data_IF_724968879970
#
_entry.id   IF_724968879970
#
_cell.length_a   1.000
_cell.length_b   1.000
_cell.length_c   1.000
_cell.angle_alpha   90.00
_cell.angle_beta   90.00
_cell.angle_gamma   90.00
#
_symmetry.space_group_name_H-M   'P 1'
#
loop_
_entity.id
_entity.type
_entity.pdbx_description
1 polymer ?
#
# COMPACT_ATOMS: atom_id res chain seq x y z
N UNK A 1 -16.37 -22.55 -6.60
CA UNK A 1 -15.95 -20.82 -6.86
C UNK A 1 -14.94 -21.09 -5.27
N UNK A 2 -14.80 -21.52 -3.93
CA UNK A 2 -13.87 -22.03 -3.15
C UNK A 2 -12.41 -22.52 -3.63
N UNK A 3 -12.87 -23.97 -4.11
CA UNK A 3 -11.70 -24.53 -4.79
C UNK A 3 -10.45 -23.56 -5.18
N UNK A 4 -11.26 -22.44 -6.45
CA UNK A 4 -10.58 -21.64 -7.27
C UNK A 4 -9.48 -20.98 -6.30
N UNK A 5 -10.01 -20.05 -4.95
CA UNK A 5 -9.44 -19.39 -3.85
C UNK A 5 -8.64 -20.12 -3.22
N UNK A 6 -8.59 -21.00 -3.51
CA UNK A 6 -7.41 -22.52 -2.52
C UNK A 6 -6.28 -22.37 -3.60
N UNK A 7 -6.53 -22.62 -5.13
CA UNK A 7 -5.37 -23.05 -5.52
C UNK A 7 -4.34 -21.81 -5.75
N UNK A 8 -3.46 -21.87 -5.89
CA UNK A 8 -2.07 -20.97 -5.73
C UNK A 8 -1.97 -20.28 -7.41
N UNK A 9 -2.29 -21.52 -7.80
CA UNK A 9 -1.89 -21.68 -9.70
C UNK A 9 -2.91 -21.16 -10.87
N UNK A 10 -4.37 -20.63 -9.56
CA UNK A 10 -5.58 -20.39 -10.12
C UNK A 10 -5.40 -18.53 -10.74
N UNK A 11 -5.74 -18.17 -11.24
CA UNK A 11 -6.29 -16.64 -12.00
C UNK A 11 -7.37 -16.22 -10.76
N UNK A 12 -7.13 -15.10 -10.07
CA UNK A 12 -8.23 -14.16 -9.50
C UNK A 12 -9.88 -14.04 -10.57
N UNK A 13 -10.81 -14.57 -9.77
CA UNK A 13 -12.06 -14.79 -9.93
C UNK A 13 -13.07 -13.44 -10.11
N UNK A 14 -13.88 -13.26 -10.71
CA UNK A 14 -14.90 -12.71 -10.22
C UNK A 14 -15.77 -12.71 -9.16
N UNK A 15 -16.05 -12.45 -7.83
CA UNK A 15 -16.73 -12.81 -7.11
C UNK A 15 -18.08 -11.83 -6.56
N UNK A 16 -19.86 -12.39 -6.45
CA UNK A 16 -20.71 -11.69 -6.15
C UNK A 16 -20.40 -10.66 -5.01
N UNK A 17 -20.82 -9.26 -5.32
CA UNK A 17 -20.22 -8.30 -3.74
C UNK A 17 -21.71 -8.87 -2.22
N UNK A 18 -22.96 -9.49 -2.73
CA UNK A 18 -23.63 -10.41 -1.81
C UNK A 18 -22.69 -11.69 -0.85
N UNK A 19 -21.80 -11.88 -2.04
CA UNK A 19 -20.84 -13.25 -1.09
C UNK A 19 -19.77 -12.79 -0.16
N UNK A 20 -19.46 -11.61 -0.47
CA UNK A 20 -18.35 -11.14 -0.17
C UNK A 20 -18.68 -10.10 1.29
N UNK A 21 -20.14 -9.95 0.86
CA UNK A 21 -21.01 -9.38 2.45
C UNK A 21 -20.76 -10.03 3.00
N UNK A 22 -21.86 -11.07 2.34
CA UNK A 22 -21.86 -12.52 3.81
C UNK A 22 -20.82 -13.01 4.79
N UNK A 23 -19.22 -13.21 3.80
CA UNK A 23 -17.70 -13.68 4.54
C UNK A 23 -17.63 -12.66 4.98
N UNK A 24 -17.85 -11.31 5.36
CA UNK A 24 -17.54 -10.39 6.11
C UNK A 24 -18.40 -9.77 7.09
N UNK A 25 -19.21 -10.81 7.60
CA UNK A 25 -20.67 -10.33 8.12
C UNK A 25 -21.24 -9.27 7.88
N UNK A 26 -21.36 -8.92 6.78
CA UNK A 26 -21.68 -7.46 6.33
C UNK A 26 -20.52 -6.21 6.88
N UNK A 27 -19.42 -6.74 6.68
CA UNK A 27 -18.76 -5.63 6.46
C UNK A 27 -18.56 -5.46 8.11
N UNK A 28 -18.68 -6.09 8.78
CA UNK A 28 -18.35 -5.16 10.54
C UNK A 28 -17.23 -5.22 11.29
N UNK A 29 -17.21 -4.16 12.04
CA UNK A 29 -16.11 -3.72 12.58
C UNK A 29 -15.09 -4.53 12.91
N UNK A 30 -15.62 -5.84 13.68
CA UNK A 30 -15.02 -6.85 14.29
C UNK A 30 -14.18 -7.76 13.33
N UNK A 31 -14.75 -7.57 12.07
CA UNK A 31 -13.77 -8.21 10.70
C UNK A 31 -12.81 -7.35 10.50
N UNK A 32 -12.90 -6.22 10.98
CA UNK A 32 -12.13 -5.14 10.44
C UNK A 32 -10.19 -5.41 10.68
N UNK A 33 -9.97 -5.66 9.54
CA UNK A 33 -7.89 -5.79 9.90
C UNK A 33 -7.77 -4.17 10.04
N UNK A 34 -7.75 -3.72 9.02
CA UNK A 34 -6.92 -2.04 9.29
C UNK A 34 -7.56 -1.24 7.87
N UNK A 35 -7.44 0.40 8.11
CA UNK A 35 -8.29 0.98 7.26
C UNK A 35 -6.76 1.98 6.99
N UNK A 36 -6.62 1.89 5.26
CA UNK A 36 -5.58 2.52 4.63
C UNK A 36 -6.18 3.99 4.00
N UNK A 37 -5.36 4.44 3.28
CA UNK A 37 -6.39 5.62 2.23
C UNK A 37 -6.85 5.34 1.29
N UNK A 38 -7.20 4.27 0.81
CA UNK A 38 -7.96 3.89 -0.10
C UNK A 38 -8.87 2.72 -0.09
N UNK A 39 -9.10 2.25 1.37
CA UNK A 39 -10.57 1.71 2.13
C UNK A 39 -10.57 1.29 3.29
N UNK A 40 -11.10 0.11 3.30
CA UNK A 40 -10.81 -0.71 4.40
C UNK A 40 -10.63 -2.21 4.42
N UNK A 41 -10.20 -2.54 4.85
CA UNK A 41 -9.55 -4.19 4.77
C UNK A 41 -10.54 -4.98 6.07
N UNK A 42 -11.10 -5.91 5.38
CA UNK A 42 -11.89 -7.00 5.93
C UNK A 42 -11.73 -8.14 6.19
N UNK A 43 -11.53 -9.32 7.52
CA UNK A 43 -11.29 -11.13 7.20
C UNK A 43 -12.78 -11.39 6.70
N UNK A 44 -12.04 -12.05 5.41
CA UNK A 44 -13.56 -12.80 5.28
C UNK A 44 -13.29 -14.25 5.97
N UNK A 45 -14.36 -15.04 6.23
CA UNK A 45 -14.76 -15.77 6.46
C UNK A 45 -14.81 -16.96 5.53
N UNK A 46 -14.65 -18.05 4.41
CA UNK A 46 -15.17 -18.74 3.44
C UNK A 46 -15.74 -20.04 4.32
N UNK A 47 -16.64 -20.46 3.53
CA UNK A 47 -17.37 -21.69 4.11
C UNK A 47 -16.64 -22.94 4.94
N UNK A 48 -15.43 -23.30 3.73
CA UNK A 48 -14.20 -24.11 4.18
C UNK A 48 -13.78 -23.28 5.08
N UNK A 49 -13.55 -22.53 6.03
CA UNK A 49 -13.33 -21.83 7.26
C UNK A 49 -12.12 -21.23 6.77
N UNK A 50 -11.76 -21.04 5.49
CA UNK A 50 -10.20 -20.39 4.97
C UNK A 50 -10.73 -18.78 5.23
N UNK A 51 -9.50 -18.04 5.33
CA UNK A 51 -9.63 -16.76 5.77
C UNK A 51 -8.69 -16.30 4.83
N UNK A 52 -9.72 -14.58 4.18
CA UNK A 52 -8.87 -14.02 3.42
C UNK A 52 -9.07 -12.81 3.53
N UNK A 53 -8.75 -11.82 2.83
CA UNK A 53 -8.36 -9.82 2.95
C UNK A 53 -9.23 -9.38 2.37
N UNK A 54 -10.41 -9.11 2.60
CA UNK A 54 -11.43 -8.34 1.58
C UNK A 54 -11.06 -7.09 2.02
N UNK A 55 -10.43 -6.22 0.57
CA UNK A 55 -10.36 -4.58 0.70
C UNK A 55 -11.66 -3.81 -0.15
N UNK A 56 -12.16 -3.40 0.51
CA UNK A 56 -13.17 -2.53 0.04
C UNK A 56 -12.75 -1.23 -0.04
N UNK A 57 -12.55 -0.58 -1.35
CA UNK A 57 -12.19 0.40 -1.58
C UNK A 57 -13.06 1.99 -1.60
N UNK A 58 -13.16 3.06 -0.67
CA UNK A 58 -13.79 3.87 -0.61
C UNK A 58 -14.62 4.29 -1.66
N UNK A 59 -15.82 4.79 -1.70
CA UNK A 59 -16.72 5.04 -2.98
C UNK A 59 -15.60 6.82 -3.38
N UNK A 60 -15.22 6.16 -4.55
CA UNK A 60 -14.18 7.58 -5.30
C UNK A 60 -15.36 7.99 -6.19
N UNK A 61 -16.01 8.62 -5.93
CA UNK A 61 -17.39 9.08 -6.58
C UNK A 61 -16.38 9.80 -8.05
N UNK A 62 -15.71 9.82 -8.00
CA UNK A 62 -14.63 10.85 -9.09
C UNK A 62 -13.62 10.24 -9.72
N UNK A 63 -13.59 9.30 -10.01
CA UNK A 63 -12.97 8.16 -10.19
C UNK A 63 -13.22 7.29 -11.46
N UNK A 64 -12.46 7.46 -12.83
CA UNK A 64 -12.85 6.72 -14.20
C UNK A 64 -13.07 5.16 -14.06
N UNK A 65 -13.89 4.72 -13.82
CA UNK A 65 -14.53 3.36 -14.25
C UNK A 65 -13.13 2.31 -14.65
N UNK A 66 -12.71 3.04 -16.03
CA UNK A 66 -11.67 2.56 -16.80
C UNK A 66 -10.43 2.59 -16.66
N UNK A 67 -10.01 3.36 -15.21
CA UNK A 67 -8.73 3.00 -15.08
C UNK A 67 -9.07 1.98 -13.60
N UNK A 68 -10.11 1.88 -12.96
CA UNK A 68 -10.54 0.73 -12.10
C UNK A 68 -9.87 -0.68 -12.83
N UNK A 69 -10.83 -0.93 -14.02
CA UNK A 69 -10.56 -2.11 -14.42
C UNK A 69 -9.08 -2.02 -14.91
N UNK A 70 -8.35 -1.16 -15.46
CA UNK A 70 -7.07 -1.27 -15.55
C UNK A 70 -6.33 -1.46 -14.73
N UNK A 71 -6.56 -1.42 -13.57
CA UNK A 71 -5.70 -1.69 -12.18
C UNK A 71 -6.35 -2.90 -11.63
N UNK A 72 -7.13 -3.41 -11.60
CA UNK A 72 -7.69 -4.57 -11.82
C UNK A 72 -6.33 -5.63 -12.73
N UNK A 73 -6.85 -5.15 -14.32
CA UNK A 73 -6.43 -5.65 -15.08
C UNK A 73 -4.49 -6.01 -14.94
N UNK A 74 -3.55 -5.22 -14.60
CA UNK A 74 -2.71 -5.15 -13.83
C UNK A 74 -2.42 -6.16 -12.52
N UNK A 75 -3.69 -5.85 -11.94
CA UNK A 75 -2.97 -6.83 -10.33
C UNK A 75 -3.34 -8.35 -10.76
N UNK A 76 -4.37 -8.64 -11.73
CA UNK A 76 -4.71 -10.05 -11.76
C UNK A 76 -3.18 -11.31 -13.23
N UNK A 77 -2.60 -10.14 -13.14
CA UNK A 77 -0.71 -10.72 -14.09
C UNK A 77 -0.20 -10.90 -13.28
N UNK A 78 -0.25 -10.44 -11.95
CA UNK A 78 1.17 -10.46 -10.66
C UNK A 78 0.95 -11.40 -9.98
N UNK A 79 2.29 -12.65 -10.43
CA UNK A 79 2.60 -13.30 -9.42
C UNK A 79 3.90 -13.71 -9.04
N UNK A 80 4.17 -13.29 -7.46
CA UNK A 80 5.54 -13.29 -7.07
C UNK A 80 5.61 -13.81 -5.90
N UNK A 81 6.22 -14.89 -5.21
CA UNK A 81 6.70 -15.33 -3.93
C UNK A 81 6.44 -14.12 -2.58
N UNK A 82 7.07 -13.00 -3.12
CA UNK A 82 7.35 -11.58 -2.39
C UNK A 82 6.37 -10.67 -2.59
N UNK A 83 5.25 -10.93 -3.30
CA UNK A 83 3.95 -10.10 -3.28
C UNK A 83 2.64 -10.50 -3.13
N UNK A 84 1.85 -10.23 -2.14
CA UNK A 84 0.80 -9.99 -1.57
C UNK A 84 -0.15 -10.49 -3.09
N UNK A 85 -0.79 -11.80 -2.98
CA UNK A 85 -1.62 -12.19 -4.21
C UNK A 85 -2.76 -11.87 -4.05
N UNK A 86 -3.87 -11.66 -5.45
CA UNK A 86 -4.92 -11.17 -5.45
C UNK A 86 -5.25 -12.85 -5.64
N UNK A 87 -6.44 -12.66 -5.28
CA UNK A 87 -7.14 -14.27 -5.48
C UNK A 87 -9.17 -13.91 -5.86
N UNK A 88 -9.32 -12.63 -5.92
CA UNK A 88 -10.75 -12.54 -6.47
C UNK A 88 -10.83 -10.94 -6.51
N UNK A 89 -11.98 -10.46 -7.12
CA UNK A 89 -12.38 -9.11 -6.95
C UNK A 89 -14.20 -8.83 -6.99
N UNK A 90 -14.30 -7.74 -6.54
CA UNK A 90 -15.93 -7.23 -7.25
C UNK A 90 -15.93 -5.98 -7.75
N UNK A 91 -16.53 -6.21 -9.08
CA UNK A 91 -16.46 -4.56 -9.82
C UNK A 91 -18.06 -4.41 -9.98
N UNK A 92 -18.41 -4.53 -9.26
CA UNK A 92 -20.42 -4.35 -9.76
C UNK A 92 -20.58 -2.94 -9.49
N UNK A 93 -21.52 -2.18 -10.08
CA UNK A 93 -22.17 -1.00 -9.84
C UNK A 93 -23.77 -1.07 -9.48
N UNK A 94 -24.62 -0.56 -8.59
CA UNK A 94 -25.86 -0.23 -8.50
C UNK A 94 -26.63 1.20 -8.31
N UNK A 95 -27.21 1.22 -9.01
CA UNK A 95 -28.47 2.39 -8.91
C UNK A 95 -28.89 2.91 -7.32
N UNK A 96 -28.66 3.85 -7.04
CA UNK A 96 -29.20 4.24 -5.93
C UNK A 96 -29.59 5.77 -6.08
N UNK A 97 -30.59 6.46 -5.01
CA UNK A 97 -31.17 7.60 -5.31
C UNK A 97 -29.96 7.91 -4.02
N UNK A 98 -29.57 9.08 -4.52
CA UNK A 98 -28.62 9.58 -3.70
C UNK A 98 -29.18 11.56 -3.32
N UNK A 99 -28.84 11.69 -1.77
CA UNK A 99 -29.66 13.44 -1.49
C UNK A 99 -28.10 14.35 -1.69
N UNK A 100 -28.48 14.75 -2.55
CA UNK A 100 -27.75 16.04 -2.93
C UNK A 100 -27.49 17.17 -1.53
N UNK A 101 -26.63 17.73 -1.18
CA UNK A 101 -26.32 18.69 -0.23
C UNK A 101 -27.62 20.13 -0.54
N UNK A 102 -28.08 20.40 -1.75
CA UNK A 102 -29.32 21.00 -1.95
C UNK A 102 -30.59 20.24 -2.06
N UNK A 103 -30.76 19.07 -1.03
CA UNK A 103 -32.03 18.82 -0.45
C UNK A 103 -32.62 17.70 -1.74
N UNK A 104 -31.94 17.93 -3.02
CA UNK A 104 -32.89 16.92 -4.35
C UNK A 104 -32.30 15.32 -4.23
N UNK A 105 -32.94 14.61 -4.36
CA UNK A 105 -32.51 13.41 -4.90
C UNK A 105 -32.33 13.52 -6.54
N UNK A 106 -31.44 12.54 -6.49
CA UNK A 106 -30.44 12.25 -7.99
C UNK A 106 -30.51 10.79 -8.52
N UNK A 107 -30.89 9.45 -9.19
CA UNK A 107 -30.40 8.45 -9.02
C UNK A 107 -28.71 8.57 -9.70
N UNK A 108 -28.13 7.84 -8.97
CA UNK A 108 -26.45 7.93 -9.31
C UNK A 108 -25.98 6.03 -9.31
N UNK A 109 -25.24 5.72 -10.06
CA UNK A 109 -25.02 4.77 -10.06
C UNK A 109 -23.24 4.51 -9.48
N UNK A 110 -23.20 3.62 -8.27
CA UNK A 110 -22.81 3.80 -7.28
C UNK A 110 -21.31 2.46 -7.42
N UNK A 111 -20.54 2.96 -7.47
CA UNK A 111 -19.56 1.77 -7.60
C UNK A 111 -19.25 0.89 -6.79
N UNK A 112 -19.43 -0.57 -6.40
CA UNK A 112 -18.75 -1.14 -5.34
C UNK A 112 -17.77 -2.28 -5.65
N UNK A 113 -16.48 -1.61 -5.62
CA UNK A 113 -14.87 -2.34 -6.05
C UNK A 113 -14.80 -2.89 -4.78
N UNK A 114 -14.18 -4.17 -4.61
CA UNK A 114 -13.45 -4.91 -3.88
C UNK A 114 -12.24 -5.42 -4.51
N UNK A 115 -11.25 -6.02 -3.55
CA UNK A 115 -10.18 -6.69 -3.87
C UNK A 115 -9.85 -7.55 -2.69
N UNK A 116 -9.82 -8.91 -3.16
CA UNK A 116 -9.51 -9.94 -2.48
C UNK A 116 -8.55 -10.79 -2.87
N UNK A 117 -7.37 -10.55 -1.31
CA UNK A 117 -6.24 -11.19 -1.23
C UNK A 117 -6.24 -12.25 -0.36
N UNK A 118 -4.71 -12.92 -0.21
CA UNK A 118 -4.38 -13.70 0.62
C UNK A 118 -4.44 -13.54 1.91
N UNK A 119 -4.94 -14.06 2.78
CA UNK A 119 -4.77 -13.95 3.99
C UNK A 119 -3.42 -14.43 4.86
N UNK A 120 -2.52 -13.03 5.78
CA UNK A 120 -1.49 -13.22 5.82
C UNK A 120 -1.11 -13.13 7.41
N UNK A 121 -1.11 -14.22 8.35
CA UNK A 121 -1.57 -14.35 9.73
C UNK A 121 -0.36 -13.68 11.01
N UNK A 122 0.60 -13.13 10.11
CA UNK A 122 1.72 -12.92 10.67
C UNK A 122 2.32 -11.21 10.80
N UNK A 123 0.77 -10.60 10.40
CA UNK A 123 1.01 -9.19 10.69
C UNK A 123 1.79 -8.41 9.55
N UNK A 124 2.40 -6.93 9.46
CA UNK A 124 3.33 -6.71 8.72
C UNK A 124 4.72 -6.24 9.45
N UNK A 125 5.46 -6.32 8.09
CA UNK A 125 6.50 -6.04 8.91
C UNK A 125 6.55 -4.72 10.64
N UNK A 126 5.85 -4.24 10.20
CA UNK A 126 5.91 -3.16 11.29
C UNK A 126 6.27 -3.39 12.46
N UNK A 127 5.73 -5.05 12.92
CA UNK A 127 5.32 -5.36 14.64
C UNK A 127 6.98 -5.86 14.99
N UNK A 128 7.61 -6.33 13.86
CA UNK A 128 8.81 -6.61 13.97
C UNK A 128 10.43 -6.32 14.00
N UNK A 129 10.38 -5.01 13.28
CA UNK A 129 11.37 -3.84 13.22
C UNK A 129 11.37 -2.94 14.64
N UNK A 130 9.79 -2.51 15.51
CA UNK A 130 10.16 -1.27 16.23
C UNK A 130 10.32 -1.73 17.37
N UNK A 131 10.74 -2.83 18.13
CA UNK A 131 10.84 -3.71 19.25
C UNK A 131 11.92 -3.79 19.25
N UNK A 132 12.72 -3.13 20.60
CA UNK A 132 14.22 -3.42 21.25
C UNK A 132 14.67 -4.99 21.37
N UNK A 133 13.81 -5.88 21.45
CA UNK A 133 13.77 -7.24 21.07
C UNK A 133 13.15 -7.84 20.28
N UNK A 134 12.91 -7.38 18.97
CA UNK A 134 12.32 -8.15 17.87
C UNK A 134 12.62 -9.67 17.97
N UNK A 135 13.75 -10.21 18.49
CA UNK A 135 13.70 -11.84 18.43
C UNK A 135 14.04 -12.40 16.97
N UNK A 136 13.95 -11.60 15.96
CA UNK A 136 14.21 -12.26 14.59
C UNK A 136 16.45 -11.74 14.83
N UNK A 137 16.45 -12.85 14.65
CA UNK A 137 17.94 -13.50 14.08
C UNK A 137 17.96 -12.87 13.01
N UNK A 138 19.72 -12.15 12.82
CA UNK A 138 20.10 -11.51 11.86
C UNK A 138 19.91 -12.60 10.67
N UNK A 139 20.44 -13.83 10.26
CA UNK A 139 19.54 -14.52 9.26
C UNK A 139 18.47 -14.38 8.76
N UNK A 140 17.01 -13.76 9.75
CA UNK A 140 15.82 -13.71 9.26
C UNK A 140 15.39 -12.68 8.48
N UNK A 141 16.33 -11.83 9.42
CA UNK A 141 16.29 -9.73 8.63
C UNK A 141 16.82 -10.34 7.72
N UNK A 142 17.82 -10.79 7.02
CA UNK A 142 18.59 -11.02 5.80
C UNK A 142 17.34 -11.79 4.86
N UNK A 143 17.04 -12.74 4.91
CA UNK A 143 15.70 -13.41 4.42
C UNK A 143 14.83 -12.62 4.04
N UNK A 144 14.38 -11.69 5.33
CA UNK A 144 13.21 -10.81 5.04
C UNK A 144 13.68 -9.40 3.49
N UNK A 145 14.99 -9.01 3.68
CA UNK A 145 15.60 -7.87 2.98
C UNK A 145 15.71 -8.46 1.89
N UNK A 146 16.33 -9.69 1.83
CA UNK A 146 16.30 -10.12 0.09
C UNK A 146 14.83 -10.37 -0.70
N UNK A 147 13.78 -11.11 0.20
CA UNK A 147 12.54 -11.31 0.25
C UNK A 147 11.81 -9.87 -0.32
N UNK A 148 11.93 -8.43 0.49
CA UNK A 148 11.65 -7.42 -0.20
C UNK A 148 12.39 -6.85 -1.89
N UNK A 149 13.46 -7.14 -1.86
CA UNK A 149 14.19 -6.73 -2.99
C UNK A 149 13.63 -7.59 -3.65
N UNK A 150 13.88 -8.97 -3.61
CA UNK A 150 12.95 -9.95 -4.92
C UNK A 150 11.52 -9.37 -5.86
N UNK A 151 10.87 -9.23 -4.41
CA UNK A 151 8.90 -8.29 -4.75
C UNK A 151 9.15 -7.03 -5.93
N UNK A 152 9.91 -6.28 -5.16
CA UNK A 152 10.14 -4.88 -5.47
C UNK A 152 10.75 -4.51 -7.23
N UNK A 153 11.82 -5.60 -6.98
CA UNK A 153 12.85 -5.79 -8.36
C UNK A 153 11.49 -6.02 -9.38
N UNK A 154 11.03 -7.28 -8.75
CA UNK A 154 9.58 -7.83 -9.69
C UNK A 154 8.66 -6.72 -10.34
N UNK A 155 8.31 -5.80 -9.27
CA UNK A 155 7.30 -5.06 -9.79
C UNK A 155 8.06 -4.08 -10.83
N UNK A 156 8.88 -3.66 -10.29
CA UNK A 156 9.40 -2.50 -11.21
C UNK A 156 9.80 -2.89 -12.76
N UNK A 157 10.47 -4.10 -12.82
CA UNK A 157 11.36 -4.59 -13.85
C UNK A 157 10.06 -5.81 -15.02
N UNK A 158 9.36 -6.67 -14.44
CA UNK A 158 8.18 -7.57 -15.21
C UNK A 158 6.87 -7.00 -14.97
N UNK A 159 6.52 -5.67 -14.31
CA UNK A 159 5.17 -5.51 -14.17
C UNK A 159 5.28 -4.00 -14.40
N UNK A 160 6.76 -3.04 -14.63
CA UNK A 160 6.63 -1.92 -14.53
C UNK A 160 5.55 -0.98 -14.00
N UNK A 161 5.34 -1.46 -12.64
CA UNK A 161 5.09 -1.08 -11.28
C UNK A 161 5.38 -0.01 -10.52
N UNK A 162 5.76 1.12 -10.28
CA UNK A 162 6.37 1.83 -8.43
C UNK A 162 5.08 1.62 -7.88
N UNK A 163 5.42 1.28 -6.91
CA UNK A 163 4.50 1.29 -5.25
C UNK A 163 4.14 2.33 -5.01
N UNK A 164 5.25 3.66 -4.78
CA UNK A 164 4.59 4.86 -4.05
C UNK A 164 4.38 5.00 -2.41
N UNK A 165 4.33 3.95 -1.85
CA UNK A 165 4.34 4.19 -0.43
C UNK A 165 4.66 2.47 0.50
N UNK A 166 5.75 2.43 0.06
CA UNK A 166 6.56 1.33 0.65
C UNK A 166 7.05 1.77 1.64
N UNK A 167 5.97 0.60 2.80
CA UNK A 167 6.71 0.89 4.28
C UNK A 167 6.44 -0.30 4.91
N UNK A 168 7.01 -0.14 6.34
CA UNK A 168 6.57 -1.66 7.10
C UNK A 168 5.28 -1.88 7.13
N UNK A 169 4.22 -1.28 7.55
CA UNK A 169 3.19 -1.40 7.54
C UNK A 169 2.51 -2.05 6.30
N UNK A 170 3.24 -1.90 4.72
CA UNK A 170 2.50 -3.00 3.89
C UNK A 170 3.44 -4.24 3.64
N UNK A 171 4.29 -4.02 4.27
CA UNK A 171 5.24 -5.47 3.89
C UNK A 171 4.62 -6.85 4.83
N UNK A 172 3.85 -7.76 4.34
CA UNK A 172 2.94 -8.68 5.61
C UNK A 172 3.78 -9.91 5.61
N UNK A 173 4.14 -10.33 6.36
CA UNK A 173 4.68 -12.02 6.97
C UNK A 173 3.77 -13.15 6.69
N UNK A 174 3.93 -14.02 5.69
CA UNK A 174 3.41 -15.38 5.61
C UNK A 174 3.42 -16.20 6.85
N UNK A 175 2.79 -17.48 6.66
CA UNK A 175 2.93 -18.44 7.55
C UNK A 175 4.65 -18.66 8.16
N UNK A 176 6.13 -18.54 7.07
CA UNK A 176 7.02 -18.97 7.31
C UNK A 176 7.54 -17.77 7.68
N UNK A 177 7.33 -16.79 8.01
CA UNK A 177 7.66 -15.33 8.18
C UNK A 177 8.77 -14.65 7.15
N UNK A 178 8.06 -15.41 5.34
CA UNK A 178 8.76 -14.53 4.66
C UNK A 178 7.55 -13.18 4.09
N UNK A 179 8.39 -12.54 3.79
CA UNK A 179 7.61 -10.98 3.57
C UNK A 179 6.78 -10.49 2.03
N UNK A 180 5.56 -10.38 2.01
CA UNK A 180 5.15 -9.84 0.70
C UNK A 180 4.75 -8.57 0.96
N UNK A 181 5.09 -7.91 -0.44
CA UNK A 181 4.87 -6.59 -0.36
C UNK A 181 3.14 -6.31 -0.74
N UNK A 182 2.19 -5.60 -0.41
CA UNK A 182 0.93 -5.08 -0.45
C UNK A 182 0.70 -3.85 -0.33
N UNK A 183 -0.67 -3.21 -1.04
CA UNK A 183 -0.28 -1.98 -1.01
C UNK A 183 -0.22 -1.26 -1.92
N UNK A 184 -0.11 -1.96 -3.46
CA UNK A 184 0.59 -1.69 -4.45
C UNK A 184 -0.34 -1.45 -5.53
N UNK A 185 -0.01 -0.55 -6.46
CA UNK A 185 -1.06 -0.67 -8.07
C UNK A 185 -2.03 0.72 -7.86
N UNK A 186 -2.66 0.69 -6.49
CA UNK A 186 -3.79 1.35 -5.96
C UNK A 186 -3.28 3.31 -5.81
N UNK A 187 -2.00 3.62 -6.54
CA UNK A 187 -1.80 5.16 -6.02
C UNK A 187 -1.74 5.78 -7.15
N UNK A 188 -1.91 5.00 -8.42
CA UNK A 188 -1.99 6.28 -9.72
C UNK A 188 -3.78 6.04 -9.92
N UNK A 189 -4.46 5.68 -9.30
CA UNK A 189 -5.21 5.60 -9.25
C UNK A 189 -6.77 7.09 -8.53
N UNK A 190 -5.57 7.73 -8.10
CA UNK A 190 -6.16 8.84 -7.73
C UNK A 190 -5.56 10.18 -8.27
N UNK A 191 -5.92 11.24 -9.52
CA UNK A 191 -5.23 12.34 -9.98
C UNK A 191 -4.29 12.95 -9.52
N UNK A 192 -3.87 12.91 -10.05
CA UNK A 192 -2.59 13.96 -9.34
C UNK A 192 -2.73 15.16 -8.33
N UNK A 193 -3.69 15.83 -8.95
CA UNK A 193 -4.74 16.67 -8.92
C UNK A 193 -5.48 16.63 -7.68
N UNK A 194 -6.21 15.18 -7.35
CA UNK A 194 -6.99 14.81 -6.16
C UNK A 194 -5.35 14.57 -5.00
N UNK A 195 -4.38 13.99 -5.57
CA UNK A 195 -3.58 14.26 -4.41
C UNK A 195 -2.94 15.61 -4.12
N UNK A 196 -3.05 16.62 -4.83
CA UNK A 196 -2.79 17.72 -4.31
C UNK A 196 -4.24 18.98 -3.61
N UNK A 197 -4.96 18.42 -4.20
CA UNK A 197 -6.18 19.01 -3.15
C UNK A 197 -6.84 18.39 -1.96
N UNK A 198 -6.55 17.18 -1.92
CA UNK A 198 -6.71 16.18 -0.83
C UNK A 198 -5.96 16.02 0.09
N UNK A 199 -5.23 17.30 1.19
CA UNK A 199 -4.93 17.24 2.49
C UNK A 199 -3.25 17.29 2.37
N UNK A 200 -2.89 18.51 3.59
CA UNK A 200 -2.02 18.68 3.93
C UNK A 200 -2.09 18.49 5.34
N UNK A 201 -2.29 17.02 5.05
CA UNK A 201 -2.48 15.99 6.36
C UNK A 201 -2.59 13.99 6.13
N UNK A 202 -1.90 14.59 5.18
CA UNK A 202 -1.05 13.15 5.29
C UNK A 202 -0.24 12.89 6.17
N UNK A 203 -0.50 11.82 7.12
CA UNK A 203 0.15 11.45 8.08
C UNK A 203 1.89 11.09 7.15
N UNK A 204 3.24 12.05 7.27
CA UNK A 204 4.26 12.11 6.64
C UNK A 204 4.55 10.65 7.10
N UNK A 205 4.21 9.88 5.77
CA UNK A 205 4.87 8.65 6.13
C UNK A 205 6.50 8.72 5.66
N UNK A 206 7.13 8.22 6.95
CA UNK A 206 8.97 8.36 7.13
C UNK A 206 9.64 8.10 5.69
N UNK A 207 8.49 7.33 4.92
CA UNK A 207 9.30 6.44 3.84
C UNK A 207 9.77 7.09 2.29
N UNK A 208 9.02 7.85 2.32
CA UNK A 208 8.22 8.94 1.04
C UNK A 208 9.86 9.65 0.42
N UNK A 209 10.14 9.40 -0.68
CA UNK A 209 11.24 10.13 -1.46
C UNK A 209 11.06 11.71 -1.43
N UNK A 210 12.28 12.40 -1.44
CA UNK A 210 12.09 13.82 -1.35
C UNK A 210 11.91 14.43 -2.89
N UNK A 211 12.41 14.07 -3.67
CA UNK A 211 11.84 14.16 -5.04
C UNK A 211 10.05 13.75 -5.37
N UNK A 212 9.90 12.79 -4.87
CA UNK A 212 7.98 12.79 -5.23
C UNK A 212 7.27 13.47 -4.06
N UNK A 213 8.06 13.91 -2.86
CA UNK A 213 7.10 14.46 -1.86
C UNK A 213 7.20 15.99 -2.26
N UNK A 214 8.14 16.31 -3.01
CA UNK A 214 8.45 17.81 -3.46
C UNK A 214 7.77 17.94 -4.74
N UNK A 215 8.27 17.42 -6.11
CA UNK A 215 7.78 17.78 -6.84
C UNK A 215 6.96 17.05 -7.72
N UNK A 216 6.52 15.74 -6.96
CA UNK A 216 5.43 15.11 -7.46
C UNK A 216 6.42 13.52 -8.40
N UNK A 217 7.50 13.97 -8.63
CA UNK A 217 8.03 12.76 -9.04
C UNK A 217 7.75 11.29 -9.09
N UNK A 218 7.47 10.72 -10.05
CA UNK A 218 7.13 9.14 -9.99
C UNK A 218 8.00 8.53 -10.58
N UNK A 219 9.08 7.41 -9.64
CA UNK A 219 9.88 6.83 -10.67
C UNK A 219 10.20 5.08 -9.55
N UNK A 220 10.74 4.80 -9.88
CA UNK A 220 11.20 3.48 -9.30
C UNK A 220 12.45 3.92 -8.37
N UNK A 221 13.08 4.95 -8.41
CA UNK A 221 13.82 5.43 -7.50
C UNK A 221 13.33 6.01 -6.52
N UNK A 222 11.89 6.31 -6.62
CA UNK A 222 11.56 6.84 -5.11
C UNK A 222 11.50 5.58 -4.03
N UNK A 223 10.70 4.41 -4.55
CA UNK A 223 10.69 3.06 -4.19
C UNK A 223 11.85 2.55 -3.49
N UNK A 224 12.77 2.58 -4.10
CA UNK A 224 14.61 2.38 -3.89
C UNK A 224 14.68 3.47 -2.52
N UNK A 225 14.38 4.52 -2.26
CA UNK A 225 14.59 5.35 -1.41
C UNK A 225 13.81 4.55 0.14
N UNK A 226 12.56 4.41 -0.14
CA UNK A 226 11.69 4.09 0.77
C UNK A 226 12.03 2.70 1.12
N UNK A 227 13.19 1.76 0.64
CA UNK A 227 13.43 0.63 0.65
C UNK A 227 14.89 0.47 1.57
N UNK A 228 15.62 1.67 1.04
CA UNK A 228 16.68 2.40 1.97
C UNK A 228 16.06 2.43 3.45
N UNK A 229 15.45 3.28 3.69
CA UNK A 229 14.74 3.63 5.02
C UNK A 229 13.96 2.85 5.75
N UNK A 230 13.88 1.40 5.26
CA UNK A 230 13.31 0.01 6.10
C UNK A 230 14.06 -0.62 6.20
N UNK A 231 15.56 -0.97 5.51
CA UNK A 231 17.03 -1.84 5.63
C UNK A 231 17.37 -1.36 6.79
N UNK A 232 17.27 0.35 7.30
CA UNK A 232 18.21 1.04 8.09
C UNK A 232 17.29 0.66 9.56
N UNK A 233 16.20 0.53 9.50
CA UNK A 233 15.05 0.72 10.37
C UNK A 233 15.27 -1.36 10.72
N UNK A 234 15.50 -2.35 9.92
CA UNK A 234 15.88 -3.34 10.28
C UNK A 234 16.70 -3.70 10.38
N UNK A 235 17.92 -3.07 10.25
CA UNK A 235 19.86 -3.03 10.61
C UNK A 235 20.02 -2.54 12.12
N UNK A 236 19.26 -1.35 12.06
CA UNK A 236 19.00 -0.42 13.44
C UNK A 236 17.98 -1.36 14.68
N UNK A 237 17.18 -1.77 14.13
CA UNK A 237 15.80 -1.72 15.07
C UNK A 237 15.54 -0.37 15.93
N UNK A 238 15.56 0.36 15.14
CA UNK A 238 15.27 2.14 15.49
C UNK A 238 14.37 2.60 14.65
N UNK A 239 13.01 2.96 14.81
CA UNK A 239 12.21 3.61 13.61
C UNK A 239 12.52 5.04 14.04
N UNK A 240 13.19 5.85 14.31
CA UNK A 240 13.21 7.48 14.33
C UNK A 240 15.14 7.38 14.16
N UNK A 241 15.51 7.14 13.60
CA UNK A 241 16.67 7.35 12.32
C UNK A 241 16.42 8.66 11.97
N UNK A 242 17.22 9.78 12.95
CA UNK A 242 16.63 11.19 12.91
C UNK A 242 17.64 11.70 11.65
N UNK A 243 18.27 11.05 10.88
CA UNK A 243 18.82 11.65 9.53
C UNK A 243 17.65 11.38 7.91
N UNK A 244 16.52 10.93 8.05
CA UNK A 244 15.67 11.54 7.21
C UNK A 244 14.53 11.47 7.56
N UNK A 245 14.17 12.17 8.13
CA UNK A 245 13.09 12.79 7.93
C UNK A 245 13.13 14.15 7.19
N UNK A 246 11.39 13.88 6.78
CA UNK A 246 11.51 15.23 5.45
C UNK A 246 11.23 16.57 6.49
N UNK A 247 10.94 16.21 7.62
CA UNK A 247 11.28 17.38 9.03
C UNK A 247 12.31 17.71 8.76
N UNK A 248 13.09 17.13 8.71
CA UNK A 248 14.89 17.45 9.19
C UNK A 248 15.48 18.11 8.08
N UNK A 249 15.42 17.68 6.53
CA UNK A 249 15.72 18.41 5.38
C UNK A 249 15.04 20.02 5.38
N UNK A 250 13.73 19.86 5.60
CA UNK A 250 13.39 20.70 6.09
C UNK A 250 13.67 22.42 6.54
N UNK A 251 13.82 21.71 7.94
CA UNK A 251 14.36 22.11 9.20
C UNK A 251 16.13 23.20 8.61
N UNK A 252 16.68 22.14 8.15
CA UNK A 252 17.74 22.39 7.35
C UNK A 252 17.47 23.47 6.22
N UNK A 253 17.03 23.38 5.65
CA UNK A 253 16.38 24.77 4.62
C UNK A 253 15.84 25.83 5.27
N UNK A 254 14.96 25.59 6.56
CA UNK A 254 14.80 26.81 6.80
C UNK A 254 15.60 27.36 7.98
N UNK A 255 16.41 26.76 8.31
CA UNK A 255 17.52 27.46 8.94
C UNK A 255 18.78 28.38 7.76
N UNK A 256 18.50 28.21 6.52
CA UNK A 256 19.42 28.95 5.62
C UNK A 256 18.60 30.02 5.30
N UNK A 257 19.17 31.08 5.08
CA UNK A 257 18.64 32.76 4.69
C UNK A 257 17.80 32.38 3.44
N UNK A 258 16.72 32.72 3.34
CA UNK A 258 15.77 32.91 2.27
C UNK A 258 16.08 33.49 0.89
N UNK A 259 16.99 34.41 0.98
CA UNK A 259 18.01 34.92 0.10
C UNK A 259 18.94 33.69 -0.79
N UNK A 260 19.08 32.63 -0.06
CA UNK A 260 20.13 31.53 -1.37
C UNK A 260 18.94 30.44 -1.78
N UNK A 261 19.11 30.25 -2.37
CA UNK A 261 18.18 29.53 -3.68
C UNK A 261 18.73 27.90 -3.07
N UNK A 262 17.95 27.05 -2.55
CA UNK A 262 17.69 26.10 -3.23
C UNK A 262 19.09 25.02 -2.69
N UNK A 263 19.06 24.48 -1.42
CA UNK A 263 20.31 23.10 -1.73
C UNK A 263 19.92 21.90 -2.06
N UNK A 264 20.60 22.01 -3.41
CA UNK A 264 20.39 20.58 -4.50
C UNK A 264 20.22 19.02 -3.63
N UNK A 265 19.79 18.54 -4.16
CA UNK A 265 19.75 16.94 -3.40
C UNK A 265 21.18 16.65 -3.23
N UNK A 266 22.37 16.90 -4.39
CA UNK A 266 23.42 16.37 -3.98
C UNK A 266 23.96 16.95 -3.14
N UNK A 267 23.72 18.50 -3.02
CA UNK A 267 24.55 19.04 -1.51
C UNK A 267 23.71 18.20 -0.02
N UNK A 268 22.60 17.80 -0.07
CA UNK A 268 21.88 17.15 1.15
C UNK A 268 22.48 15.86 1.35
N UNK A 269 22.62 15.37 0.08
CA UNK A 269 23.48 13.61 0.31
C UNK A 269 25.29 13.43 0.59
N UNK A 270 25.56 14.70 0.07
CA UNK A 270 26.57 14.88 0.78
C UNK A 270 27.27 15.26 2.10
N UNK A 271 26.33 16.18 2.64
CA UNK A 271 26.38 16.47 4.35
C UNK A 271 25.59 15.25 5.32
N UNK A 272 25.28 13.96 4.13
CA UNK A 272 24.77 12.70 4.86
C UNK A 272 26.12 11.82 4.88
N UNK A 273 27.20 11.86 3.94
CA UNK A 273 27.85 11.13 4.22
C UNK A 273 29.30 11.70 4.80
N UNK A 274 28.87 13.08 5.26
CA UNK A 274 30.37 13.24 6.39
C UNK A 274 30.22 13.00 7.52
N UNK A 275 29.56 12.38 7.79
CA UNK A 275 29.09 11.86 9.48
C UNK A 275 29.32 9.85 9.82
#
# INVERSE_FOLDING_TARGET
MEEKLDDPTASPISLPFEFLKDITDNFSNEQELGKGGYGVVYKGVLPSGKIIAVKKLFEMHLVDEEQFHKEVTNLVGIKHENIVRLVGYCAESRWEAIKLPNGNNVMAQIPTWLLCFEYLPNNSLQKYVSDECSGLHWKKRYEIIKGVCSGLHFLHQECHIVHLDLKPENILMDTTMMPKIADFGLQLYVNADVYKISNYSFPCSGYMAPEYLLEGVVSPKADVFSLGKIFMEIVTGQRDCPLTSVSAFLKLNANHNPNSMEISLEEYMDNVSAI
#
